data_IF_903817310376
#
_entry.id   IF_903817310376
#
_cell.length_a   1.000
_cell.length_b   1.000
_cell.length_c   1.000
_cell.angle_alpha   90.00
_cell.angle_beta   90.00
_cell.angle_gamma   90.00
#
_symmetry.space_group_name_H-M   'P 1'
#
loop_
_entity.id
_entity.type
_entity.pdbx_description
1 polymer ?
#
# COMPACT_ATOMS: atom_id res chain seq x y z
N UNK A 1 2.84 6.34 -10.69
CA UNK A 1 3.98 5.63 -10.46
C UNK A 1 3.18 4.21 -10.70
N UNK A 2 3.57 3.98 -11.84
CA UNK A 2 2.66 2.08 -11.87
C UNK A 2 3.74 1.23 -11.32
N UNK A 3 3.49 0.67 -10.11
CA UNK A 3 3.63 -0.52 -9.31
C UNK A 3 2.24 -1.40 -9.80
N UNK A 4 3.75 -2.83 -10.25
CA UNK A 4 2.74 -4.22 -10.67
C UNK A 4 2.74 -4.90 -9.07
N UNK A 5 1.77 -5.73 -9.13
CA UNK A 5 1.12 -6.78 -8.09
C UNK A 5 1.86 -7.90 -8.50
N UNK A 6 2.26 -8.37 -9.36
CA UNK A 6 3.17 -9.48 -9.87
C UNK A 6 3.78 -9.10 -10.63
N UNK A 7 4.86 -10.35 -10.90
CA UNK A 7 5.40 -10.59 -12.15
C UNK A 7 5.32 -10.64 -13.48
N UNK A 8 4.14 -11.61 -13.24
CA UNK A 8 3.76 -11.80 -14.72
C UNK A 8 3.03 -10.60 -15.32
N UNK A 9 2.29 -9.63 -14.73
CA UNK A 9 1.90 -8.69 -14.82
C UNK A 9 3.12 -7.51 -15.11
N UNK A 10 3.85 -7.24 -14.44
CA UNK A 10 4.99 -6.53 -15.12
C UNK A 10 5.65 -6.62 -16.50
N UNK A 11 6.04 -8.33 -16.72
CA UNK A 11 6.52 -8.21 -17.79
C UNK A 11 5.19 -7.89 -19.29
N UNK A 12 4.11 -8.03 -18.42
CA UNK A 12 3.13 -8.03 -19.92
C UNK A 12 2.87 -6.22 -20.08
N UNK A 13 2.69 -5.39 -18.94
CA UNK A 13 2.53 -4.20 -18.96
C UNK A 13 3.59 -3.40 -18.56
N UNK A 14 4.67 -3.68 -17.61
CA UNK A 14 5.93 -2.67 -17.26
C UNK A 14 7.03 -2.46 -18.50
N UNK A 15 7.06 -3.10 -19.40
CA UNK A 15 8.30 -3.59 -20.09
C UNK A 15 7.80 -3.40 -21.04
N UNK A 16 8.78 -3.05 -22.13
CA UNK A 16 8.60 -2.61 -23.42
C UNK A 16 9.92 -3.78 -24.37
N UNK A 17 9.18 -4.16 -25.14
CA UNK A 17 10.57 -5.45 -25.71
C UNK A 17 11.33 -4.11 -26.55
N UNK A 18 12.49 -4.25 -26.75
CA UNK A 18 13.31 -3.82 -28.01
C UNK A 18 13.36 -4.47 -29.03
N UNK A 19 13.12 -4.43 -29.55
CA UNK A 19 13.25 -5.20 -31.04
C UNK A 19 14.93 -4.71 -31.76
N UNK A 20 15.90 -5.62 -31.76
CA UNK A 20 16.82 -5.55 -32.38
C UNK A 20 17.25 -4.63 -33.54
N UNK A 21 17.79 -3.86 -33.32
CA UNK A 21 18.03 -2.88 -34.60
C UNK A 21 19.49 -2.59 -35.16
N UNK A 22 19.67 -2.79 -36.70
CA UNK A 22 21.02 -2.18 -36.16
C UNK A 22 21.86 -0.59 -36.38
N UNK A 23 20.76 0.10 -35.73
CA UNK A 23 20.84 1.39 -35.37
C UNK A 23 21.15 1.70 -33.94
N UNK A 24 20.89 0.32 -33.39
CA UNK A 24 21.06 0.29 -31.74
C UNK A 24 22.22 0.48 -30.98
N UNK A 25 22.95 1.47 -30.52
CA UNK A 25 24.30 1.29 -29.88
C UNK A 25 24.29 0.10 -29.44
N UNK A 26 25.71 -0.86 -28.84
CA UNK A 26 25.57 -2.05 -27.59
C UNK A 26 25.38 -1.34 -26.68
N UNK A 27 24.13 -1.18 -25.93
CA UNK A 27 24.63 -1.61 -23.99
C UNK A 27 24.38 -2.87 -23.85
N UNK A 28 25.64 -3.15 -22.92
CA UNK A 28 25.64 -3.73 -21.81
C UNK A 28 24.58 -4.19 -21.09
N UNK A 29 24.14 -5.49 -20.83
CA UNK A 29 23.24 -5.76 -19.86
C UNK A 29 24.23 -5.46 -18.51
N UNK A 30 23.41 -4.18 -17.45
CA UNK A 30 23.37 -3.95 -16.03
C UNK A 30 23.80 -5.47 -15.01
N UNK A 31 23.03 -5.98 -15.44
CA UNK A 31 23.08 -7.59 -14.59
C UNK A 31 23.98 -8.51 -14.53
N UNK A 32 23.97 -9.03 -16.04
CA UNK A 32 25.62 -9.80 -16.00
C UNK A 32 26.52 -9.41 -16.56
N UNK A 33 26.31 -8.10 -17.52
CA UNK A 33 27.63 -7.62 -18.32
C UNK A 33 27.62 -8.03 -19.88
N UNK A 34 26.89 -8.83 -20.39
CA UNK A 34 26.90 -9.70 -21.18
C UNK A 34 26.20 -8.31 -22.40
N UNK A 35 26.78 -8.02 -23.59
CA UNK A 35 26.16 -7.53 -24.84
C UNK A 35 24.72 -7.83 -24.90
N UNK A 36 23.63 -6.99 -25.10
CA UNK A 36 21.89 -7.26 -24.95
C UNK A 36 21.96 -7.20 -26.64
N UNK A 37 21.09 -8.25 -26.99
CA UNK A 37 20.79 -8.55 -28.74
C UNK A 37 20.38 -7.39 -29.17
N UNK A 38 20.46 -6.41 -29.39
CA UNK A 38 20.49 -5.20 -30.10
C UNK A 38 20.91 -5.04 -31.55
N UNK A 39 22.00 -6.15 -32.14
CA UNK A 39 22.24 -5.97 -33.16
C UNK A 39 22.16 -7.06 -33.83
N UNK A 40 22.23 -8.04 -34.92
CA UNK A 40 22.61 -9.15 -36.04
C UNK A 40 23.97 -9.32 -36.48
N UNK A 41 25.31 -8.87 -35.68
CA UNK A 41 26.44 -9.21 -36.06
C UNK A 41 27.18 -10.60 -35.76
N UNK A 42 27.16 -11.16 -36.34
CA UNK A 42 27.96 -12.50 -36.48
C UNK A 42 29.29 -12.69 -35.12
N UNK A 43 29.42 -12.60 -34.06
CA UNK A 43 30.62 -12.90 -33.40
C UNK A 43 30.55 -14.12 -32.85
N UNK A 44 31.22 -14.73 -32.94
CA UNK A 44 31.05 -16.47 -32.94
C UNK A 44 31.90 -16.13 -31.76
N UNK A 45 31.12 -16.00 -30.83
CA UNK A 45 31.72 -16.33 -28.79
C UNK A 45 31.00 -16.81 -28.44
N UNK A 46 31.04 -17.91 -27.43
CA UNK A 46 29.75 -18.19 -26.63
C UNK A 46 28.96 -17.88 -25.63
N UNK A 47 28.76 -16.66 -26.03
CA UNK A 47 28.10 -15.08 -25.45
C UNK A 47 26.54 -15.58 -25.34
N UNK A 48 25.81 -16.05 -24.88
CA UNK A 48 24.38 -15.92 -24.81
C UNK A 48 23.81 -14.70 -24.85
N UNK A 49 23.17 -14.54 -26.43
CA UNK A 49 22.86 -13.39 -26.30
C UNK A 49 21.14 -13.36 -26.14
N UNK A 50 21.01 -12.23 -25.02
CA UNK A 50 19.69 -11.83 -24.13
C UNK A 50 18.73 -11.05 -25.36
N UNK A 51 17.73 -11.17 -24.95
CA UNK A 51 16.64 -10.51 -25.47
C UNK A 51 16.77 -9.03 -24.55
N UNK A 52 16.31 -7.75 -24.96
CA UNK A 52 16.08 -6.65 -24.60
C UNK A 52 14.99 -6.22 -24.17
N UNK A 53 14.70 -5.91 -23.09
CA UNK A 53 13.67 -5.16 -22.52
C UNK A 53 14.06 -3.83 -21.79
N UNK A 54 13.17 -2.65 -22.10
CA UNK A 54 13.44 -1.18 -21.40
C UNK A 54 12.02 -1.69 -20.58
N UNK A 55 12.49 -1.14 -19.18
CA UNK A 55 11.50 -0.99 -18.04
C UNK A 55 10.72 0.33 -18.39
N UNK A 56 9.39 0.32 -18.72
CA UNK A 56 8.51 1.94 -18.74
C UNK A 56 8.66 2.85 -17.66
N UNK A 57 8.82 2.16 -16.79
CA UNK A 57 8.93 3.74 -15.27
C UNK A 57 9.95 4.01 -15.31
N UNK A 58 11.22 3.13 -15.81
CA UNK A 58 12.69 4.26 -15.41
C UNK A 58 13.48 3.74 -16.62
N UNK A 59 12.89 3.82 -17.49
CA UNK A 59 13.59 3.46 -18.77
C UNK A 59 15.02 2.77 -19.20
N UNK A 60 15.22 1.77 -17.88
CA UNK A 60 16.27 1.01 -17.86
C UNK A 60 16.27 0.19 -18.68
N UNK A 61 17.27 -0.08 -19.34
CA UNK A 61 17.33 -1.70 -20.20
C UNK A 61 18.39 -2.52 -19.85
N UNK A 62 17.47 -3.38 -19.75
CA UNK A 62 18.34 -5.06 -19.45
C UNK A 62 17.93 -6.56 -20.29
N UNK A 63 18.58 -7.50 -19.82
CA UNK A 63 18.52 -8.66 -20.51
C UNK A 63 17.32 -9.30 -19.98
N UNK A 64 16.26 -9.69 -20.65
CA UNK A 64 14.37 -10.12 -20.27
C UNK A 64 15.04 -11.36 -19.32
N UNK A 65 15.89 -12.42 -19.76
CA UNK A 65 15.81 -13.24 -18.39
C UNK A 65 16.68 -12.61 -17.32
N UNK A 66 17.50 -11.75 -17.95
CA UNK A 66 18.30 -11.28 -16.27
C UNK A 66 17.80 -10.43 -15.38
N UNK A 67 16.54 -9.91 -16.04
CA UNK A 67 15.57 -9.15 -15.44
C UNK A 67 14.72 -10.38 -14.26
N UNK A 68 14.50 -11.22 -15.32
CA UNK A 68 13.43 -12.11 -14.49
C UNK A 68 14.13 -12.71 -13.59
N UNK A 69 14.99 -13.11 -13.44
CA UNK A 69 16.01 -13.97 -12.39
C UNK A 69 16.02 -12.77 -11.47
N UNK A 70 16.26 -11.65 -11.61
CA UNK A 70 16.54 -10.24 -10.67
C UNK A 70 15.35 -9.88 -9.82
N UNK A 71 14.09 -10.55 -10.77
CA UNK A 71 12.84 -10.09 -9.90
C UNK A 71 11.98 -11.52 -9.54
N UNK A 72 13.23 -12.60 -9.56
CA UNK A 72 12.58 -13.74 -8.37
C UNK A 72 13.03 -13.72 -7.18
N UNK A 73 13.99 -13.03 -6.65
CA UNK A 73 14.80 -12.51 -5.53
C UNK A 73 14.75 -11.16 -5.19
N UNK A 74 14.15 -10.13 -6.28
CA UNK A 74 14.44 -8.86 -5.84
C UNK A 74 12.88 -8.20 -6.40
N UNK A 75 12.30 -7.01 -5.96
CA UNK A 75 11.23 -6.18 -6.16
C UNK A 75 11.52 -5.03 -6.96
N UNK A 76 12.96 -4.80 -7.59
CA UNK A 76 13.02 -3.27 -8.04
C UNK A 76 14.22 -3.15 -9.20
N UNK A 77 14.30 -2.57 -9.72
CA UNK A 77 15.24 -2.09 -10.95
C UNK A 77 16.86 -2.49 -10.05
N UNK A 78 17.43 -3.04 -11.26
CA UNK A 78 18.46 -3.50 -10.94
C UNK A 78 19.58 -2.01 -10.76
N UNK A 79 19.53 -0.82 -11.39
CA UNK A 79 19.97 0.56 -11.65
C UNK A 79 20.03 1.21 -10.87
N UNK A 80 18.47 1.74 -11.05
CA UNK A 80 17.94 2.69 -10.33
C UNK A 80 17.06 2.72 -8.88
N UNK A 81 17.31 1.11 -8.59
CA UNK A 81 16.34 0.83 -6.99
C UNK A 81 14.76 0.87 -7.05
N UNK A 82 14.28 1.59 -8.43
CA UNK A 82 13.15 1.88 -8.13
C UNK A 82 12.60 0.31 -7.98
N UNK A 83 11.31 0.11 -6.88
CA UNK A 83 10.25 -0.67 -6.65
C UNK A 83 9.56 -0.47 -7.97
N UNK A 84 9.47 -2.17 -8.74
CA UNK A 84 8.36 -2.24 -9.56
C UNK A 84 7.63 -3.52 -9.25
N UNK A 85 7.61 -3.98 -8.78
CA UNK A 85 6.64 -5.02 -7.97
C UNK A 85 6.32 -4.67 -6.84
N UNK A 86 5.02 -4.66 -6.11
CA UNK A 86 4.57 -4.69 -4.80
C UNK A 86 4.32 -6.13 -4.41
N UNK A 87 5.27 -6.83 -4.29
CA UNK A 87 4.97 -8.28 -3.70
C UNK A 87 4.60 -7.89 -1.82
N UNK A 88 3.17 -7.42 -1.83
CA UNK A 88 2.60 -8.26 -0.75
C UNK A 88 2.86 -9.83 -1.58
N UNK A 89 4.11 -10.25 -0.42
CA UNK A 89 3.51 -11.46 -0.09
C UNK A 89 2.19 -11.54 1.02
N UNK A 90 1.12 -11.67 0.51
CA UNK A 90 -0.15 -11.60 1.05
C UNK A 90 -0.20 -12.82 1.99
N UNK A 91 0.65 -14.11 1.27
CA UNK A 91 1.35 -15.08 1.85
C UNK A 91 2.06 -14.91 3.35
N UNK A 92 1.49 -15.13 4.59
CA UNK A 92 2.60 -15.07 5.59
C UNK A 92 3.80 -15.97 4.76
N UNK A 93 4.94 -15.41 5.96
CA UNK A 93 6.26 -15.89 5.78
C UNK A 93 6.02 -17.57 6.11
N UNK A 94 6.46 -18.42 5.20
CA UNK A 94 6.53 -19.81 5.67
C UNK A 94 7.63 -20.19 6.57
N UNK A 95 8.15 -21.44 6.98
CA UNK A 95 8.89 -22.28 7.60
C UNK A 95 9.88 -22.11 6.48
N UNK A 96 9.03 -23.17 4.90
CA UNK A 96 9.47 -23.44 4.11
C UNK A 96 10.49 -21.77 3.45
N UNK A 97 9.90 -21.05 2.83
CA UNK A 97 10.59 -19.66 2.66
C UNK A 97 11.83 -19.54 3.40
N UNK A 98 11.79 -19.39 5.01
CA UNK A 98 13.08 -19.44 5.75
C UNK A 98 14.32 -20.59 5.50
N UNK A 99 13.43 -21.66 5.11
CA UNK A 99 14.41 -22.60 5.16
C UNK A 99 15.04 -22.75 3.56
N UNK A 100 14.75 -22.10 2.28
CA UNK A 100 15.08 -22.22 1.18
C UNK A 100 16.19 -21.13 1.34
N UNK A 101 15.57 -19.67 1.99
CA UNK A 101 16.87 -18.34 2.11
C UNK A 101 18.12 -19.35 2.59
N UNK A 102 17.48 -19.97 3.75
CA UNK A 102 18.60 -20.41 4.40
C UNK A 102 19.60 -21.52 3.63
N UNK A 103 18.81 -22.62 3.24
CA UNK A 103 19.70 -23.06 2.30
C UNK A 103 20.90 -22.30 1.27
N UNK A 104 19.91 -21.24 0.42
CA UNK A 104 21.16 -20.71 -0.78
C UNK A 104 22.10 -19.71 0.22
N UNK A 105 21.71 -19.35 0.89
CA UNK A 105 22.92 -18.30 1.86
C UNK A 105 23.86 -19.05 2.38
N UNK A 106 23.45 -20.53 2.81
CA UNK A 106 24.67 -21.90 3.49
C UNK A 106 26.21 -20.99 3.01
N UNK A 107 26.21 -21.19 1.93
CA UNK A 107 27.66 -20.61 1.43
C UNK A 107 28.29 -19.80 1.10
N UNK A 108 27.36 -18.59 1.63
CA UNK A 108 28.14 -17.05 1.43
C UNK A 108 27.86 -16.43 2.86
N UNK A 109 27.55 -16.74 3.39
CA UNK A 109 27.49 -15.88 5.05
C UNK A 109 27.19 -16.95 6.01
N UNK A 110 28.12 -16.71 7.38
CA UNK A 110 27.53 -17.61 8.33
C UNK A 110 26.80 -17.56 8.94
N UNK A 111 25.83 -18.90 9.60
CA UNK A 111 24.55 -19.12 10.00
C UNK A 111 24.37 -18.29 10.87
N UNK A 112 25.00 -17.90 11.96
CA UNK A 112 24.42 -16.55 13.17
C UNK A 112 24.42 -15.49 12.23
N UNK A 113 25.13 -15.25 11.22
CA UNK A 113 24.87 -13.61 10.68
C UNK A 113 23.52 -13.83 9.84
N UNK A 114 23.21 -14.69 9.34
CA UNK A 114 22.02 -15.51 8.77
C UNK A 114 20.97 -15.30 9.66
N UNK A 115 21.11 -16.44 10.37
CA UNK A 115 19.99 -16.27 11.62
C UNK A 115 19.45 -15.01 12.34
N UNK A 116 20.89 -13.81 12.49
CA UNK A 116 20.74 -12.62 12.86
C UNK A 116 19.29 -12.33 11.90
N UNK A 117 19.55 -12.07 10.89
CA UNK A 117 19.30 -11.17 9.79
C UNK A 117 17.55 -11.48 9.82
N UNK A 118 17.29 -12.92 9.57
CA UNK A 118 16.11 -13.58 9.19
C UNK A 118 14.93 -13.27 10.38
N UNK A 119 15.61 -13.30 12.26
CA UNK A 119 14.80 -13.16 13.18
C UNK A 119 15.10 -11.61 12.80
N UNK A 120 15.53 -10.65 12.17
CA UNK A 120 15.09 -9.34 12.21
C UNK A 120 13.88 -9.05 11.69
N UNK A 121 13.86 -9.65 10.43
CA UNK A 121 12.78 -9.57 9.48
C UNK A 121 11.66 -10.15 10.31
N UNK A 122 11.69 -11.25 10.89
CA UNK A 122 10.36 -11.96 10.81
C UNK A 122 9.42 -10.70 11.95
N UNK A 123 10.63 -10.11 13.00
CA UNK A 123 9.72 -9.68 13.74
C UNK A 123 9.21 -8.60 13.32
N UNK A 124 9.87 -7.72 11.97
CA UNK A 124 9.35 -6.14 11.27
C UNK A 124 7.71 -7.37 10.29
N UNK A 125 7.88 -8.08 9.91
CA UNK A 125 6.72 -8.68 9.54
C UNK A 125 5.58 -8.81 10.26
N UNK A 126 5.36 -9.56 11.57
CA UNK A 126 5.02 -9.73 12.48
C UNK A 126 4.68 -8.45 13.33
N UNK A 127 5.22 -7.66 13.50
CA UNK A 127 4.64 -5.85 13.91
C UNK A 127 3.96 -5.25 12.89
N UNK A 128 4.28 -5.58 11.37
CA UNK A 128 3.22 -5.35 10.43
C UNK A 128 1.80 -5.97 10.50
N UNK A 129 2.12 -6.83 10.59
CA UNK A 129 0.51 -8.00 11.08
C UNK A 129 0.04 -7.63 11.74
N UNK A 130 0.24 -7.06 12.87
CA UNK A 130 -0.39 -6.70 14.42
C UNK A 130 -0.56 -5.59 13.82
N UNK A 131 -0.06 -4.35 12.86
CA UNK A 131 -0.79 -2.89 12.82
C UNK A 131 -1.98 -3.29 11.75
N UNK A 132 -1.54 -4.61 10.69
CA UNK A 132 -2.59 -4.42 9.81
C UNK A 132 -4.28 -4.77 10.75
N UNK A 133 -3.89 -5.96 11.73
CA UNK A 133 -5.03 -6.48 12.41
C UNK A 133 -5.78 -5.19 13.39
N UNK A 134 -5.02 -4.67 14.04
CA UNK A 134 -5.25 -3.61 13.99
C UNK A 134 -5.66 -2.18 14.24
N UNK A 135 -5.53 -1.94 12.50
CA UNK A 135 -6.26 -1.17 11.67
C UNK A 135 -7.80 -1.57 11.29
N UNK A 136 -7.54 -3.24 11.19
CA UNK A 136 -9.27 -3.74 10.34
C UNK A 136 -10.34 -3.79 11.60
N UNK A 137 -9.49 -3.76 12.64
CA UNK A 137 -10.42 -3.61 14.33
C UNK A 137 -10.90 -2.68 14.91
N UNK A 138 -9.69 -1.76 14.66
CA UNK A 138 -9.96 0.12 14.68
C UNK A 138 -11.36 0.27 13.58
N UNK A 139 -11.45 -0.10 12.67
CA UNK A 139 -12.27 0.17 11.34
C UNK A 139 -13.50 -0.38 11.80
N UNK A 140 -13.76 -1.64 11.99
CA UNK A 140 -15.16 -2.45 12.53
C UNK A 140 -15.57 -1.56 13.62
N UNK A 141 -14.77 -1.31 14.49
CA UNK A 141 -15.30 -0.43 15.84
C UNK A 141 -15.72 0.90 15.51
N UNK A 142 -15.56 1.51 14.63
CA UNK A 142 -15.85 2.97 14.42
C UNK A 142 -17.07 2.99 13.43
N UNK A 143 -16.94 2.15 12.89
CA UNK A 143 -18.40 1.50 11.92
C UNK A 143 -19.52 1.04 12.50
N UNK A 144 -19.06 0.54 13.38
CA UNK A 144 -20.32 0.04 14.82
C UNK A 144 -20.69 1.27 15.68
N UNK A 145 -19.70 2.04 15.97
CA UNK A 145 -20.07 3.54 16.93
C UNK A 145 -20.92 4.63 15.71
N UNK A 146 -20.14 4.52 14.78
CA UNK A 146 -21.43 5.35 13.74
C UNK A 146 -22.53 4.70 13.32
N UNK A 147 -22.60 3.63 13.22
CA UNK A 147 -24.06 2.70 12.71
C UNK A 147 -25.10 3.05 14.31
N UNK A 148 -24.56 2.53 15.29
CA UNK A 148 -25.26 3.03 16.98
C UNK A 148 -25.73 4.78 17.00
N UNK A 149 -24.82 5.38 16.34
CA UNK A 149 -24.97 6.84 16.76
C UNK A 149 -26.22 7.22 15.39
N UNK A 150 -26.01 6.31 14.63
CA UNK A 150 -27.05 6.58 13.46
C UNK A 150 -28.57 6.33 13.97
N UNK A 151 -28.60 5.37 14.47
CA UNK A 151 -29.53 4.58 15.25
C UNK A 151 -30.32 5.43 16.21
N UNK A 152 -29.33 5.94 17.14
CA UNK A 152 -29.90 6.76 17.77
C UNK A 152 -30.66 7.89 17.82
N UNK A 153 -29.74 8.88 16.35
CA UNK A 153 -30.24 9.92 16.26
C UNK A 153 -32.04 9.52 15.12
N UNK A 154 -31.85 8.68 14.41
CA UNK A 154 -33.08 8.09 13.80
C UNK A 154 -34.11 7.93 15.15
N UNK A 155 -33.74 7.80 16.40
CA UNK A 155 -35.08 7.10 17.21
C UNK A 155 -35.29 8.53 18.17
N UNK A 156 -34.33 9.94 18.37
CA UNK A 156 -34.77 11.22 18.79
C UNK A 156 -35.40 11.74 17.31
N UNK A 157 -34.92 11.54 16.44
CA UNK A 157 -35.91 12.45 15.58
C UNK A 157 -37.68 11.48 15.23
N UNK A 158 -37.48 10.16 15.65
CA UNK A 158 -38.98 9.83 15.20
C UNK A 158 -39.89 10.07 16.82
N UNK A 159 -39.44 10.55 18.43
CA UNK A 159 -39.63 10.58 19.53
C UNK A 159 -40.25 12.37 19.10
N UNK A 160 -39.41 12.72 18.97
CA UNK A 160 -39.92 14.39 18.53
C UNK A 160 -41.15 14.57 17.48
N UNK A 161 -41.32 13.59 16.31
CA UNK A 161 -42.05 13.87 15.95
C UNK A 161 -43.31 13.47 15.93
N UNK A 162 -43.44 12.58 17.29
CA UNK A 162 -44.70 12.28 17.91
C UNK A 162 -45.34 13.16 19.03
N UNK A 163 -44.29 13.85 19.74
CA UNK A 163 -44.64 15.06 20.64
C UNK A 163 -45.27 16.02 19.65
N UNK A 164 -44.83 16.68 18.64
CA UNK A 164 -45.20 17.79 17.56
C UNK A 164 -47.01 17.21 17.13
N UNK A 165 -47.67 16.24 17.57
CA UNK A 165 -48.61 15.50 16.77
C UNK A 165 -49.92 15.38 17.98
N UNK A 166 -49.74 15.89 19.07
CA UNK A 166 -50.35 15.89 20.36
C UNK A 166 -50.66 16.96 21.00
N UNK A 167 -50.40 18.08 20.21
CA UNK A 167 -50.63 19.56 20.39
C UNK A 167 -51.60 20.49 19.33
N UNK A 168 -53.17 19.79 19.03
CA UNK A 168 -54.07 20.68 18.66
C UNK A 168 -55.12 20.28 18.91
N UNK A 169 -55.34 19.92 19.90
CA UNK A 169 -56.83 20.25 20.81
C UNK A 169 -56.60 21.68 21.54
N UNK A 170 -56.84 22.25 21.74
CA UNK A 170 -57.89 23.48 22.16
C UNK A 170 -57.20 24.49 23.43
N UNK A 171 -56.50 25.60 22.79
CA UNK A 171 -56.31 26.76 23.56
C UNK A 171 -58.00 27.76 23.11
N UNK A 172 -58.17 28.06 24.27
CA UNK A 172 -59.12 29.01 24.47
C UNK A 172 -59.82 29.94 25.80
N UNK A 173 -58.91 29.99 26.78
CA UNK A 173 -59.19 31.04 27.66
C UNK A 173 -58.41 31.30 28.62
N UNK A 174 -58.64 32.79 29.07
CA UNK A 174 -57.81 33.34 30.14
C UNK A 174 -56.79 34.28 30.30
N UNK A 175 -55.82 35.16 30.55
CA UNK A 175 -57.43 35.93 30.66
C UNK A 175 -55.97 37.24 30.93
N UNK A 176 -56.36 38.84 30.54
CA UNK A 176 -55.30 40.15 30.93
C UNK A 176 -54.85 39.98 32.82
N UNK A 177 -53.57 39.82 32.93
CA UNK A 177 -53.38 40.42 33.94
C UNK A 177 -52.21 41.33 33.65
N UNK A 178 -52.44 42.73 34.05
CA UNK A 178 -51.56 44.41 33.37
C UNK A 178 -50.83 43.87 35.22
N UNK A 179 -49.54 43.93 35.16
CA UNK A 179 -48.52 44.12 36.65
C UNK A 179 -47.10 44.45 36.70
N UNK A 180 -47.09 46.13 36.79
CA UNK A 180 -45.96 46.41 37.69
C UNK A 180 -44.54 46.40 36.86
N UNK A 181 -43.68 47.52 36.67
CA UNK A 181 -42.51 48.14 37.10
C UNK A 181 -41.35 47.59 37.54
N UNK A 182 -40.49 48.89 37.38
CA UNK A 182 -39.34 48.92 38.01
C UNK A 182 -37.82 48.42 37.95
N UNK A 183 -37.07 48.30 36.75
CA UNK A 183 -35.79 48.82 37.27
C UNK A 183 -34.70 48.99 38.77
N UNK A 184 -34.04 47.99 38.56
CA UNK A 184 -32.37 48.26 39.37
C UNK A 184 -31.29 47.63 39.03
N UNK A 185 -30.67 48.77 38.40
CA UNK A 185 -29.00 48.04 37.82
C UNK A 185 -28.38 47.92 39.57
N UNK A 186 -27.47 47.11 39.41
CA UNK A 186 -26.30 46.93 40.44
C UNK A 186 -24.90 46.57 39.33
N UNK A 187 -23.96 47.74 39.81
CA UNK A 187 -22.67 47.89 39.80
C UNK A 187 -21.75 46.54 40.39
N UNK A 188 -20.63 45.92 39.67
CA UNK A 188 -19.36 45.48 39.58
C UNK A 188 -18.56 46.30 39.96
N UNK A 189 -18.02 46.57 41.27
CA UNK A 189 -16.66 46.94 41.26
C UNK A 189 -15.71 45.72 40.92
N UNK A 190 -14.70 46.21 40.52
CA UNK A 190 -12.80 44.96 40.51
C UNK A 190 -12.33 45.67 41.57
N UNK A 191 -11.79 45.10 42.60
CA UNK A 191 -10.62 45.83 42.84
C UNK A 191 -9.48 44.69 42.51
#
# INVERSE_FOLDING_TARGET
>A
MTIFNDKTEFFEYGVELIMPSPYQVYENCKVCLEPIATSTIDHASESRMHAAVRIKSCKHIHGTECLGAWLDIGNSCPTCKRTLIMHATERPLTQEDVDDVSQVLRYVCDEETLGRALARYMYIDEAAAIKRRQKQESGIAMERVKQEENENKEREETMLNEEDFMDDEEEGMFDEDEGYDEDVGIVSDEE
#
